data_IF_368037527202
#
_entry.id   IF_368037527202
#
_cell.length_a   1.000
_cell.length_b   1.000
_cell.length_c   1.000
_cell.angle_alpha   90.00
_cell.angle_beta   90.00
_cell.angle_gamma   90.00
#
_symmetry.space_group_name_H-M   'P 1'
#
loop_
_entity.id
_entity.type
_entity.pdbx_description
1 polymer ?
#
# COMPACT_ATOMS: atom_id res chain seq x y z
N UNK A 1 39.14 -37.82 13.88
CA UNK A 1 40.46 -37.92 13.52
C UNK A 1 41.01 -36.86 12.65
N UNK A 2 41.34 -35.69 12.99
CA UNK A 2 42.07 -34.50 12.30
C UNK A 2 43.59 -35.23 11.89
N UNK A 3 44.14 -34.37 10.75
CA UNK A 3 44.70 -33.36 10.74
C UNK A 3 45.05 -32.75 9.80
N UNK A 4 45.28 -32.03 9.33
CA UNK A 4 46.51 -30.76 9.05
C UNK A 4 46.86 -30.52 7.43
N UNK A 5 46.83 -29.23 8.15
CA UNK A 5 48.04 -27.69 7.86
C UNK A 5 48.93 -28.20 6.88
N UNK A 6 49.10 -27.20 5.81
CA UNK A 6 50.33 -26.17 5.21
C UNK A 6 50.45 -25.34 4.33
N UNK A 7 50.47 -24.10 4.34
CA UNK A 7 50.84 -22.50 4.18
C UNK A 7 51.49 -22.87 3.18
N UNK A 8 51.92 -21.71 2.74
CA UNK A 8 52.87 -20.63 2.36
C UNK A 8 52.70 -20.01 0.92
N UNK A 9 52.89 -18.69 0.96
CA UNK A 9 53.89 -17.09 1.01
C UNK A 9 54.46 -17.03 -0.16
N UNK A 10 54.09 -15.86 -0.70
CA UNK A 10 55.18 -14.71 -1.06
C UNK A 10 55.28 -14.09 -1.86
N UNK A 11 54.96 -12.73 -2.46
CA UNK A 11 56.06 -12.06 -2.60
C UNK A 11 56.23 -11.72 -4.49
N UNK A 12 56.40 -10.51 -4.76
CA UNK A 12 56.43 -9.37 -5.43
C UNK A 12 56.34 -8.42 -6.22
N UNK A 13 56.28 -6.95 -5.72
CA UNK A 13 56.13 -5.78 -6.70
C UNK A 13 57.23 -5.85 -7.70
N UNK A 14 57.48 -4.32 -8.24
CA UNK A 14 57.02 -3.55 -7.96
C UNK A 14 56.86 -3.04 -10.19
N UNK A 15 56.24 -1.76 -9.89
CA UNK A 15 56.55 0.17 -10.87
C UNK A 15 56.39 -0.32 -12.22
N UNK A 16 55.22 0.76 -13.11
CA UNK A 16 55.55 2.24 -13.18
C UNK A 16 54.56 2.62 -13.81
N UNK A 17 53.97 3.75 -13.54
CA UNK A 17 53.78 5.24 -13.95
C UNK A 17 52.32 5.40 -15.38
N UNK A 18 51.57 5.51 -15.48
CA UNK A 18 51.15 6.57 -16.17
C UNK A 18 49.50 7.35 -15.84
N UNK A 19 49.85 8.55 -15.13
CA UNK A 19 48.59 9.75 -15.45
C UNK A 19 47.71 9.78 -16.38
N UNK A 20 46.44 9.46 -16.22
CA UNK A 20 45.25 10.23 -16.78
C UNK A 20 44.35 10.89 -16.22
N UNK A 21 43.87 11.95 -16.04
CA UNK A 21 42.40 12.48 -15.12
C UNK A 21 41.53 12.13 -15.99
N UNK A 22 40.70 11.67 -15.30
CA UNK A 22 39.38 11.11 -15.51
C UNK A 22 38.09 10.97 -14.65
N UNK A 23 37.28 12.22 -14.05
CA UNK A 23 36.59 12.65 -13.47
C UNK A 23 35.95 10.80 -13.18
N UNK A 24 35.84 10.88 -11.90
CA UNK A 24 34.67 10.00 -10.42
C UNK A 24 33.53 10.66 -11.45
N UNK A 25 32.29 9.70 -11.52
CA UNK A 25 31.07 9.85 -11.41
C UNK A 25 30.94 9.73 -9.91
N UNK A 26 30.34 10.46 -9.25
CA UNK A 26 29.61 10.77 -7.65
C UNK A 26 28.82 9.28 -7.74
N UNK A 27 29.02 9.00 -6.07
CA UNK A 27 28.22 7.75 -5.51
C UNK A 27 26.56 7.49 -5.99
N UNK A 28 26.72 5.89 -6.16
CA UNK A 28 25.87 5.39 -6.35
C UNK A 28 24.77 5.04 -5.22
N UNK A 29 23.70 6.28 -4.83
CA UNK A 29 23.11 6.15 -3.40
C UNK A 29 22.13 4.81 -3.96
N UNK A 30 22.34 3.42 -2.66
CA UNK A 30 22.04 2.47 -2.96
C UNK A 30 20.44 2.36 -2.69
N UNK A 31 19.37 2.41 -3.49
CA UNK A 31 18.14 2.18 -3.23
C UNK A 31 18.18 1.39 -1.66
N UNK A 32 17.69 1.75 -0.86
CA UNK A 32 17.37 0.81 0.50
C UNK A 32 15.93 0.27 0.37
N UNK A 33 15.71 -0.89 0.48
CA UNK A 33 14.48 -1.46 0.49
C UNK A 33 13.21 -0.42 1.54
N UNK A 34 11.84 -0.45 1.14
CA UNK A 34 10.76 0.60 1.40
C UNK A 34 9.99 0.37 3.19
N UNK A 35 11.25 -0.41 3.59
CA UNK A 35 11.05 -0.44 4.97
C UNK A 35 12.08 -0.65 6.18
N UNK A 36 12.92 0.69 5.30
CA UNK A 36 13.22 1.21 6.62
C UNK A 36 12.56 2.56 7.13
N UNK A 37 11.93 2.68 7.80
CA UNK A 37 11.42 3.99 8.19
C UNK A 37 12.35 5.54 8.11
N UNK A 38 12.41 6.12 7.63
CA UNK A 38 13.45 7.07 7.02
C UNK A 38 13.48 7.89 8.66
N UNK A 39 14.82 8.33 9.15
CA UNK A 39 14.58 8.57 10.81
C UNK A 39 14.05 9.67 11.10
N UNK A 40 12.92 9.88 11.62
CA UNK A 40 12.00 10.96 12.42
C UNK A 40 13.13 12.09 12.54
N UNK A 41 12.57 13.52 11.97
CA UNK A 41 13.20 14.73 11.82
C UNK A 41 13.46 14.74 13.31
N UNK A 42 14.74 14.57 14.15
CA UNK A 42 15.01 15.50 15.16
C UNK A 42 14.91 16.64 15.63
N UNK A 43 14.40 17.32 14.91
CA UNK A 43 14.21 18.97 15.01
C UNK A 43 12.69 19.49 15.17
N UNK A 44 12.66 20.22 15.99
CA UNK A 44 11.88 20.99 16.60
C UNK A 44 10.95 21.33 15.12
N UNK A 45 9.46 21.46 15.26
CA UNK A 45 9.41 22.61 13.86
C UNK A 45 9.86 24.33 14.16
N UNK A 46 10.43 24.86 13.72
CA UNK A 46 10.81 25.91 13.31
C UNK A 46 9.88 27.36 14.20
N UNK A 47 9.16 26.90 13.76
CA UNK A 47 7.67 27.86 14.32
C UNK A 47 6.19 27.20 14.32
N UNK A 48 6.06 27.17 15.86
CA UNK A 48 4.69 26.49 15.86
C UNK A 48 3.31 27.63 15.98
N UNK A 49 2.44 27.09 15.31
CA UNK A 49 1.11 28.14 15.63
C UNK A 49 0.29 27.86 17.36
N UNK A 50 -0.13 28.26 18.11
CA UNK A 50 -0.93 28.44 19.02
C UNK A 50 -2.15 28.42 19.04
N UNK A 51 -3.17 27.97 19.86
CA UNK A 51 -4.41 27.68 19.56
C UNK A 51 -4.88 28.94 19.11
N UNK A 52 -4.45 30.39 19.85
CA UNK A 52 -5.42 31.51 19.49
C UNK A 52 -5.08 32.03 17.97
N UNK A 53 -3.71 31.68 17.46
CA UNK A 53 -3.52 31.96 16.72
C UNK A 53 -3.70 31.01 15.02
N UNK A 54 -3.65 29.75 15.52
CA UNK A 54 -4.52 28.99 14.70
C UNK A 54 -5.93 29.02 14.77
N UNK A 55 -6.66 29.14 15.44
CA UNK A 55 -8.53 29.48 15.43
C UNK A 55 -8.78 31.21 14.98
N UNK A 56 -8.05 31.77 14.98
CA UNK A 56 -8.20 33.04 14.16
C UNK A 56 -8.03 32.65 12.48
N UNK A 57 -6.58 32.09 12.05
CA UNK A 57 -6.35 31.33 10.55
C UNK A 57 -7.39 30.92 10.60
N UNK A 58 -7.75 29.46 11.04
CA UNK A 58 -8.90 28.70 10.93
C UNK A 58 -10.56 28.87 10.54
N UNK A 59 -10.33 30.20 11.52
CA UNK A 59 -12.03 31.02 11.23
C UNK A 59 -12.46 31.69 10.10
N UNK A 60 -10.99 32.26 9.32
CA UNK A 60 -10.81 33.05 8.23
C UNK A 60 -10.72 32.35 7.10
N UNK A 61 -10.03 30.77 7.15
CA UNK A 61 -9.60 30.58 5.96
C UNK A 61 -10.73 29.55 5.51
N UNK A 62 -11.31 28.11 6.46
CA UNK A 62 -12.30 27.33 6.55
C UNK A 62 -13.62 28.38 6.02
N UNK A 63 -13.93 27.72 5.25
CA UNK A 63 -15.65 27.83 4.74
C UNK A 63 -17.02 26.84 5.64
N UNK A 64 -18.07 27.48 5.75
CA UNK A 64 -18.38 26.95 7.04
C UNK A 64 -18.82 25.50 6.70
N UNK A 65 -18.60 25.06 5.79
CA UNK A 65 -18.25 23.15 6.44
C UNK A 65 -16.37 22.84 5.71
N UNK A 66 -16.16 22.16 6.66
CA UNK A 66 -14.84 21.58 6.17
C UNK A 66 -14.80 19.96 6.59
N UNK A 67 -14.00 19.31 6.46
CA UNK A 67 -13.55 18.19 6.56
C UNK A 67 -12.39 17.94 7.39
N UNK A 68 -12.16 16.98 8.00
CA UNK A 68 -10.42 16.89 8.89
C UNK A 68 -10.39 15.67 8.34
N UNK A 69 -8.60 15.35 8.00
CA UNK A 69 -8.32 13.56 7.62
C UNK A 69 -7.33 14.06 8.44
N UNK A 70 -6.78 12.53 8.79
CA UNK A 70 -5.67 12.28 9.47
C UNK A 70 -4.97 11.15 8.34
N UNK A 71 -3.70 11.24 8.37
CA UNK A 71 -2.76 10.24 7.45
C UNK A 71 -1.22 10.30 8.47
N UNK A 72 -0.29 9.22 8.72
CA UNK A 72 0.94 8.85 8.84
C UNK A 72 1.88 10.58 8.21
N UNK A 73 1.77 10.53 6.71
CA UNK A 73 2.51 11.40 6.39
C UNK A 73 2.32 12.49 5.39
N UNK A 74 2.50 13.93 5.20
CA UNK A 74 2.10 14.43 4.02
C UNK A 74 2.12 13.88 2.74
N UNK A 75 0.72 14.27 2.33
CA UNK A 75 0.81 13.81 1.38
C UNK A 75 0.53 14.92 0.16
N UNK A 76 1.23 15.47 0.45
CA UNK A 76 1.81 16.53 -0.40
C UNK A 76 2.93 16.48 -1.04
N UNK A 77 4.27 15.69 -0.28
CA UNK A 77 5.29 15.49 -0.03
C UNK A 77 5.44 14.43 -0.51
N UNK A 78 4.93 13.24 0.19
CA UNK A 78 4.84 11.78 -0.26
C UNK A 78 3.62 10.88 -0.72
N UNK A 79 4.40 10.07 -2.68
CA UNK A 79 3.33 9.40 -2.79
C UNK A 79 3.01 8.19 -2.43
N UNK A 80 2.15 7.44 -2.03
CA UNK A 80 2.12 5.96 -1.37
C UNK A 80 0.20 5.57 -1.77
N UNK A 81 -0.44 4.62 -0.96
CA UNK A 81 -1.62 4.13 -1.28
C UNK A 81 -2.42 5.04 -0.69
N UNK A 82 -2.31 5.32 0.93
CA UNK A 82 -3.01 5.96 1.87
C UNK A 82 -2.97 7.54 1.22
N UNK A 83 -2.13 8.25 1.02
CA UNK A 83 -1.94 9.24 0.40
C UNK A 83 -2.80 9.85 -0.98
N UNK A 84 -3.03 8.90 -1.50
CA UNK A 84 -4.16 8.59 -3.03
C UNK A 84 -5.14 8.80 -2.85
N UNK A 85 -5.72 8.51 -1.53
CA UNK A 85 -6.86 8.34 -0.86
C UNK A 85 -6.73 9.71 -0.20
N UNK A 86 -6.09 10.27 0.54
CA UNK A 86 -6.01 11.22 0.90
C UNK A 86 -6.52 12.16 0.22
N UNK A 87 -5.66 12.30 -1.04
CA UNK A 87 -5.73 13.58 -2.16
C UNK A 87 -6.97 13.43 -2.86
N UNK A 88 -7.49 12.01 -3.15
CA UNK A 88 -8.90 11.77 -3.74
C UNK A 88 -9.88 12.36 -2.74
N UNK A 89 -9.88 11.99 -1.80
CA UNK A 89 -11.11 12.45 -0.53
C UNK A 89 -10.80 14.13 -0.38
N UNK A 90 -9.91 14.53 -0.26
CA UNK A 90 -9.63 16.10 -1.03
C UNK A 90 -10.64 16.39 -1.75
N UNK A 91 -10.03 16.17 -3.23
CA UNK A 91 -10.88 16.53 -4.15
C UNK A 91 -12.63 16.43 -4.41
N UNK A 92 -12.77 15.45 -3.37
CA UNK A 92 -14.04 15.30 -3.18
C UNK A 92 -14.81 16.56 -2.36
N UNK A 93 -13.97 16.63 -1.19
CA UNK A 93 -14.73 17.38 -0.22
C UNK A 93 -14.19 18.98 -1.21
N UNK A 94 -13.42 19.52 -1.85
CA UNK A 94 -13.46 21.10 -2.67
C UNK A 94 -14.77 20.81 -3.62
N UNK A 95 -14.94 19.24 -4.09
CA UNK A 95 -15.83 19.58 -5.27
C UNK A 95 -17.20 19.70 -4.65
N UNK A 96 -17.65 19.03 -3.42
CA UNK A 96 -18.95 19.54 -2.53
C UNK A 96 -18.62 21.05 -2.01
N UNK A 97 -17.94 21.57 -2.25
CA UNK A 97 -18.23 23.49 -1.72
C UNK A 97 -17.19 23.11 -0.38
N UNK A 98 -17.00 22.28 0.17
CA UNK A 98 -16.23 22.32 1.58
C UNK A 98 -14.89 22.30 2.04
N UNK A 99 -13.59 22.94 2.82
CA UNK A 99 -12.94 23.27 3.06
C UNK A 99 -12.50 21.42 3.27
N UNK A 100 -10.78 21.35 3.27
CA UNK A 100 -10.07 20.11 3.66
C UNK A 100 -8.90 19.87 4.31
N UNK A 101 -9.14 20.15 5.62
CA UNK A 101 -7.97 20.05 6.68
C UNK A 101 -7.34 18.56 7.07
N UNK A 102 -6.09 18.58 6.75
CA UNK A 102 -5.32 17.02 6.63
C UNK A 102 -4.16 17.49 7.51
N UNK A 103 -3.97 16.57 8.65
CA UNK A 103 -2.88 16.48 9.72
C UNK A 103 -2.30 15.37 9.90
N UNK A 104 -1.01 15.82 9.88
CA UNK A 104 0.23 14.26 9.88
C UNK A 104 0.83 14.60 11.09
N UNK A 105 1.55 14.06 11.53
CA UNK A 105 2.92 13.61 12.93
C UNK A 105 3.99 14.26 12.07
N UNK A 106 4.34 15.82 12.62
CA UNK A 106 5.35 16.09 12.19
C UNK A 106 6.74 15.58 12.83
N UNK A 107 6.63 15.30 14.08
CA UNK A 107 7.34 14.23 15.00
C UNK A 107 6.96 12.88 15.33
N UNK A 108 7.05 12.02 14.49
CA UNK A 108 6.06 10.74 15.15
C UNK A 108 6.51 9.78 16.40
N UNK A 109 5.16 10.20 17.24
CA UNK A 109 5.08 9.91 18.53
C UNK A 109 4.92 8.25 18.30
N UNK A 110 4.79 7.80 19.58
CA UNK A 110 5.03 6.11 19.76
C UNK A 110 3.56 6.20 20.18
N UNK A 111 2.81 5.53 19.55
CA UNK A 111 1.85 4.87 19.67
C UNK A 111 1.80 4.42 21.53
N UNK A 112 2.30 3.30 21.24
CA UNK A 112 2.50 2.39 22.56
C UNK A 112 3.09 3.08 23.65
N UNK A 113 3.31 4.71 23.63
CA UNK A 113 3.93 5.10 24.75
C UNK A 113 2.26 5.99 25.55
N UNK A 114 2.29 5.10 26.89
CA UNK A 114 1.73 5.85 27.93
C UNK A 114 2.02 7.26 28.35
N UNK A 115 3.40 7.72 28.22
CA UNK A 115 3.83 9.09 28.81
C UNK A 115 3.18 10.06 27.73
N UNK A 116 2.62 11.02 28.19
CA UNK A 116 2.46 12.79 27.54
C UNK A 116 3.74 12.78 26.55
N UNK A 117 3.53 12.59 25.39
CA UNK A 117 4.64 12.99 24.72
C UNK A 117 4.31 14.11 23.83
N UNK A 118 4.54 15.24 23.68
CA UNK A 118 3.95 16.44 22.92
C UNK A 118 4.17 16.27 21.62
N UNK A 119 2.89 16.04 21.05
CA UNK A 119 2.95 15.69 19.42
C UNK A 119 2.46 16.94 18.53
N UNK A 120 3.98 17.06 17.73
CA UNK A 120 3.90 17.97 16.75
C UNK A 120 3.32 17.49 15.12
N UNK A 121 2.28 18.35 14.95
CA UNK A 121 1.52 18.00 13.72
C UNK A 121 1.92 18.88 12.79
N UNK A 122 1.90 18.52 11.59
CA UNK A 122 1.93 19.17 10.33
C UNK A 122 0.28 19.60 10.22
N UNK A 123 0.11 20.66 9.24
CA UNK A 123 -1.24 21.05 8.53
C UNK A 123 -1.26 21.23 7.19
N UNK A 124 -1.98 20.65 6.30
CA UNK A 124 -2.74 20.97 4.94
C UNK A 124 -3.78 21.95 4.83
N UNK A 125 -3.98 22.76 4.47
CA UNK A 125 -5.20 23.35 4.47
C UNK A 125 -5.79 23.04 2.70
N UNK A 126 -6.26 22.64 1.77
CA UNK A 126 -6.68 22.53 0.39
C UNK A 126 -6.23 22.70 -0.30
N UNK A 127 -4.81 21.87 0.11
CA UNK A 127 -3.93 21.47 -0.80
C UNK A 127 -2.39 22.37 -0.67
N UNK A 128 -2.41 22.89 0.31
CA UNK A 128 -1.67 23.99 0.72
C UNK A 128 -1.30 23.84 2.43
N UNK A 129 -0.14 23.81 2.31
CA UNK A 129 0.85 24.08 3.63
C UNK A 129 0.27 24.93 4.40
N UNK A 130 -0.07 24.60 5.68
CA UNK A 130 -0.57 25.67 6.67
C UNK A 130 0.23 26.40 7.32
N UNK A 131 1.50 25.14 8.20
CA UNK A 131 2.63 25.05 9.10
C UNK A 131 2.15 23.96 10.26
N UNK A 132 2.62 24.33 11.38
CA UNK A 132 2.69 23.25 12.41
C UNK A 132 2.40 23.44 13.48
N UNK A 133 1.71 22.54 14.31
CA UNK A 133 1.03 23.26 15.95
C UNK A 133 1.11 22.10 16.65
N UNK A 134 1.19 21.84 17.93
CA UNK A 134 0.93 20.58 19.38
C UNK A 134 -0.51 20.24 18.69
N UNK A 135 -0.65 18.73 19.17
CA UNK A 135 -2.35 18.07 19.30
C UNK A 135 -3.18 18.96 20.04
N UNK A 136 -2.73 19.25 21.14
CA UNK A 136 -3.08 20.09 21.96
C UNK A 136 -3.84 21.64 21.31
N UNK A 137 -3.54 22.30 20.93
CA UNK A 137 -3.05 23.15 20.26
C UNK A 137 -4.58 23.42 19.31
N UNK A 138 -4.28 22.20 18.52
CA UNK A 138 -5.38 22.10 17.31
C UNK A 138 -6.82 21.40 17.88
N UNK A 139 -6.78 20.92 18.75
CA UNK A 139 -8.09 20.46 19.13
C UNK A 139 -8.53 21.71 19.66
N UNK A 140 -8.09 22.66 20.97
CA UNK A 140 -8.60 23.85 21.49
C UNK A 140 -9.25 24.66 20.38
N UNK A 141 -8.28 24.64 19.27
CA UNK A 141 -8.37 26.37 18.01
C UNK A 141 -9.64 25.33 17.22
N UNK A 142 -9.68 23.74 17.57
CA UNK A 142 -11.45 23.46 16.10
C UNK A 142 -12.38 23.60 17.12
N UNK A 143 -12.08 23.33 19.19
CA UNK A 143 -13.51 23.38 19.45
C UNK A 143 -13.91 25.14 19.57
N UNK A 144 -13.23 25.48 19.21
CA UNK A 144 -13.26 27.15 19.25
C UNK A 144 -13.97 27.59 18.35
N UNK A 145 -14.18 26.71 17.05
CA UNK A 145 -14.73 27.42 15.85
C UNK A 145 -16.48 27.91 16.12
N UNK A 146 -16.99 29.02 15.67
CA UNK A 146 -18.52 29.19 15.30
C UNK A 146 -18.50 29.41 14.10
N UNK A 147 -19.98 29.01 14.01
CA UNK A 147 -20.51 28.93 12.61
C UNK A 147 -20.07 28.19 11.83
N UNK A 148 -19.06 27.40 12.18
CA UNK A 148 -17.92 26.32 11.34
C UNK A 148 -18.79 24.72 11.70
N UNK A 149 -19.16 23.94 10.82
CA UNK A 149 -19.60 22.74 10.34
C UNK A 149 -18.79 21.84 10.47
N UNK A 150 -18.19 20.98 11.16
CA UNK A 150 -16.98 19.71 10.85
C UNK A 150 -18.15 18.50 10.21
N UNK A 151 -18.17 18.55 9.01
CA UNK A 151 -19.05 17.61 8.17
C UNK A 151 -18.54 16.00 8.53
N UNK A 152 -16.83 15.61 8.66
CA UNK A 152 -16.30 14.09 8.54
C UNK A 152 -15.10 14.40 9.34
N UNK A 153 -14.74 13.41 10.16
CA UNK A 153 -13.69 13.11 10.87
C UNK A 153 -13.24 12.17 9.61
N UNK A 154 -12.12 11.62 9.07
CA UNK A 154 -11.49 11.21 8.65
C UNK A 154 -10.05 10.38 8.93
N UNK A 155 -9.90 9.10 9.70
CA UNK A 155 -8.64 8.56 10.49
C UNK A 155 -8.61 7.34 8.87
N UNK A 156 -7.50 7.89 8.05
CA UNK A 156 -6.83 7.33 7.45
C UNK A 156 -5.93 6.13 7.51
N UNK A 157 -5.16 6.84 8.91
CA UNK A 157 -3.86 5.80 9.21
C UNK A 157 -3.38 6.93 10.29
N UNK A 158 -3.15 6.36 11.51
CA UNK A 158 -3.27 6.52 12.79
C UNK A 158 -1.64 6.28 13.33
N UNK A 159 -0.71 5.73 12.48
CA UNK A 159 0.67 5.72 12.67
C UNK A 159 1.37 6.89 13.18
N UNK A 160 2.25 6.94 14.07
CA UNK A 160 2.46 8.11 14.59
C UNK A 160 2.00 9.42 15.42
N UNK A 161 0.72 8.87 15.79
CA UNK A 161 -0.54 9.54 16.73
C UNK A 161 -0.58 8.66 17.98
N UNK A 162 -0.74 10.01 18.79
CA UNK A 162 -1.11 9.00 20.21
C UNK A 162 -2.49 8.49 20.48
N UNK A 163 -2.76 7.74 21.26
CA UNK A 163 -4.38 7.25 21.63
C UNK A 163 -5.20 8.30 21.94
N UNK A 164 -4.53 8.45 23.36
CA UNK A 164 -5.32 9.92 24.04
C UNK A 164 -5.61 11.12 22.98
N UNK A 165 -4.56 11.28 22.18
CA UNK A 165 -4.67 12.36 20.83
C UNK A 165 -5.87 12.04 19.53
N UNK A 166 -6.12 10.77 19.79
CA UNK A 166 -7.20 9.83 18.48
C UNK A 166 -8.42 10.10 19.50
N UNK A 167 -8.83 9.68 20.59
CA UNK A 167 -9.82 9.79 21.33
C UNK A 167 -10.03 11.02 21.73
N UNK A 168 -9.37 11.81 21.91
CA UNK A 168 -9.96 13.43 22.14
C UNK A 168 -11.11 14.08 20.80
N UNK A 169 -10.09 14.22 19.36
CA UNK A 169 -10.25 14.00 18.68
C UNK A 169 -11.39 13.59 17.68
N UNK A 170 -11.72 12.16 18.08
CA UNK A 170 -13.29 11.49 18.00
C UNK A 170 -13.94 12.20 18.88
N UNK A 171 -13.97 12.54 20.12
CA UNK A 171 -14.80 13.20 20.72
C UNK A 171 -15.29 14.83 20.47
N UNK A 172 -14.54 15.85 19.18
CA UNK A 172 -15.23 16.50 18.49
C UNK A 172 -16.37 16.31 17.78
N UNK A 173 -17.15 17.28 17.72
CA UNK A 173 -18.95 17.18 17.44
C UNK A 173 -18.68 17.19 15.38
N UNK A 174 -18.83 16.07 14.90
CA UNK A 174 -18.47 15.71 13.69
C UNK A 174 -20.06 14.99 13.18
N UNK A 175 -20.23 15.60 11.91
CA UNK A 175 -21.59 14.72 11.25
C UNK A 175 -21.27 13.28 11.09
N UNK A 176 -19.71 13.09 10.57
CA UNK A 176 -19.57 11.61 10.70
C UNK A 176 -18.14 11.56 10.71
N UNK A 177 -17.96 9.85 11.78
CA UNK A 177 -16.42 9.96 12.05
C UNK A 177 -16.09 8.68 10.97
N UNK A 178 -15.06 8.70 10.17
CA UNK A 178 -14.37 7.28 9.51
C UNK A 178 -13.28 6.71 10.16
N UNK A 179 -12.99 5.46 9.94
CA UNK A 179 -11.97 4.73 10.74
C UNK A 179 -11.49 3.71 9.29
N UNK A 180 -10.23 4.22 8.64
CA UNK A 180 -10.15 3.63 7.40
C UNK A 180 -9.13 2.06 7.53
N UNK A 181 -9.18 1.13 6.79
CA UNK A 181 -8.43 0.17 6.76
C UNK A 181 -7.79 -0.07 5.46
N UNK A 182 -6.81 0.75 5.53
CA UNK A 182 -6.19 0.71 4.49
C UNK A 182 -4.39 -0.52 4.53
N UNK A 183 -4.79 -0.99 5.47
CA UNK A 183 -3.77 -2.05 5.84
C UNK A 183 -4.03 -2.39 7.53
N UNK A 184 -3.50 -3.57 7.70
CA UNK A 184 -3.94 -4.15 9.32
C UNK A 184 -3.04 -3.71 10.62
N UNK A 185 -2.80 -2.26 10.41
CA UNK A 185 -2.17 -1.50 11.26
C UNK A 185 -2.70 -1.27 12.38
N UNK A 186 -4.13 -1.43 12.71
CA UNK A 186 -5.11 -1.76 13.69
C UNK A 186 -5.14 -3.03 14.24
N UNK A 187 -4.83 -3.99 13.89
CA UNK A 187 -4.53 -5.53 14.53
C UNK A 187 -2.94 -5.76 14.89
N UNK A 188 -1.83 -4.84 14.07
CA UNK A 188 -0.85 -5.61 14.51
C UNK A 188 0.03 -4.41 14.10
N UNK A 189 1.81 -3.79 14.98
CA UNK A 189 2.37 -2.65 14.49
C UNK A 189 2.54 -3.18 13.21
N UNK A 190 2.89 -4.20 12.85
CA UNK A 190 3.45 -5.07 11.18
C UNK A 190 2.15 -4.97 10.53
N UNK A 191 2.35 -4.06 10.48
CA UNK A 191 0.59 -3.49 9.15
C UNK A 191 0.35 -4.60 7.76
N UNK A 192 1.61 -5.24 7.53
CA UNK A 192 1.08 -6.49 6.53
C UNK A 192 1.32 -7.92 7.02
N UNK A 193 1.15 -7.64 8.57
CA UNK A 193 0.92 -8.76 9.34
C UNK A 193 2.28 -9.96 9.21
N UNK A 194 3.40 -9.36 9.04
CA UNK A 194 4.52 -10.30 8.56
C UNK A 194 5.10 -10.33 9.95
N UNK A 195 4.97 -11.72 10.45
CA UNK A 195 5.97 -12.02 11.94
C UNK A 195 7.43 -11.87 11.68
N UNK A 196 8.17 -10.85 12.42
CA UNK A 196 9.69 -10.65 12.47
C UNK A 196 9.86 -9.79 10.69
N UNK A 197 9.08 -9.64 10.12
CA UNK A 197 9.28 -8.75 8.98
C UNK A 197 8.98 -9.52 7.58
N UNK A 198 8.92 -10.79 8.11
CA UNK A 198 9.61 -12.27 6.56
C UNK A 198 8.66 -13.11 6.40
N UNK A 199 7.81 -13.29 7.37
CA UNK A 199 6.57 -14.38 7.50
C UNK A 199 5.04 -14.03 7.97
N UNK A 200 4.03 -14.31 6.68
CA UNK A 200 2.75 -13.58 6.95
C UNK A 200 2.76 -14.62 8.23
N UNK A 201 1.93 -14.29 8.95
CA UNK A 201 1.30 -14.55 10.40
C UNK A 201 0.16 -15.18 10.36
N UNK A 202 -1.00 -14.52 9.38
CA UNK A 202 -2.56 -14.31 9.61
C UNK A 202 -2.87 -13.80 10.73
N UNK A 203 -2.52 -13.05 11.66
CA UNK A 203 -2.59 -11.95 12.46
C UNK A 203 -3.60 -12.91 13.67
N UNK A 204 -2.69 -13.71 14.20
CA UNK A 204 -3.43 -14.80 15.52
C UNK A 204 -3.73 -14.28 16.98
N UNK A 205 -4.36 -15.01 17.41
CA UNK A 205 -4.12 -14.33 18.72
C UNK A 205 -3.33 -14.32 19.16
N UNK A 206 -2.90 -12.92 20.25
CA UNK A 206 -1.99 -12.53 21.30
C UNK A 206 -1.04 -13.69 21.28
N UNK A 207 -2.39 -15.00 22.17
CA UNK A 207 -1.57 -16.22 22.88
C UNK A 207 -0.82 -17.41 22.12
N UNK A 208 -0.89 -16.77 20.79
CA UNK A 208 -0.28 -17.98 19.33
C UNK A 208 0.96 -17.83 19.97
N UNK A 209 1.60 -19.39 19.36
CA UNK A 209 3.16 -19.39 19.34
C UNK A 209 3.74 -18.60 18.47
N UNK A 210 2.76 -18.14 17.12
CA UNK A 210 3.67 -17.54 16.04
C UNK A 210 3.74 -16.04 16.89
N UNK A 211 2.82 -15.28 17.50
CA UNK A 211 2.71 -14.23 18.21
C UNK A 211 3.71 -14.02 19.80
N UNK A 212 3.89 -14.92 19.85
CA UNK A 212 4.92 -15.51 21.48
C UNK A 212 6.52 -14.83 21.04
N UNK A 213 6.67 -15.53 19.78
CA UNK A 213 8.35 -14.87 19.19
C UNK A 213 8.22 -14.12 18.53
N UNK A 214 7.43 -13.04 18.26
CA UNK A 214 6.97 -12.04 17.19
C UNK A 214 7.68 -10.77 18.10
N UNK A 215 8.80 -10.44 17.74
CA UNK A 215 9.32 -9.01 18.21
C UNK A 215 8.55 -7.98 18.15
N UNK A 216 7.25 -7.94 17.39
CA UNK A 216 5.73 -6.90 17.32
C UNK A 216 4.83 -6.97 18.66
N UNK A 217 5.24 -8.30 19.14
CA UNK A 217 3.99 -8.86 20.14
C UNK A 217 4.34 -7.45 21.62
N UNK A 218 5.18 -7.10 21.82
CA UNK A 218 4.87 -6.01 23.06
C UNK A 218 4.20 -5.02 22.51
N UNK A 219 4.64 -4.45 21.38
CA UNK A 219 3.54 -3.16 21.25
C UNK A 219 2.46 -3.80 21.08
N UNK A 220 1.87 -4.67 19.98
CA UNK A 220 0.74 -5.74 20.07
C UNK A 220 -0.27 -5.80 21.14
N UNK A 221 0.30 -5.91 22.07
CA UNK A 221 -0.74 -6.07 23.05
C UNK A 221 -0.65 -4.86 23.78
N UNK A 222 -0.44 -3.84 23.65
CA UNK A 222 -1.09 -2.30 24.24
C UNK A 222 -1.82 -1.90 22.92
N UNK A 223 -1.06 -2.38 21.62
CA UNK A 223 -1.78 -1.29 20.45
C UNK A 223 -3.41 -1.92 19.99
N UNK A 224 -3.69 -3.19 20.23
CA UNK A 224 -4.75 -4.00 19.90
C UNK A 224 -5.55 -4.03 20.57
N UNK A 225 -5.79 -3.62 22.05
CA UNK A 225 -6.72 -3.10 23.17
C UNK A 225 -7.26 -1.93 22.89
N UNK A 226 -6.15 -0.95 23.08
CA UNK A 226 -6.80 0.52 22.65
C UNK A 226 -7.17 0.29 21.64
N UNK A 227 -6.94 0.29 20.28
CA UNK A 227 -7.82 0.26 18.80
C UNK A 227 -9.49 -0.03 19.46
N UNK A 228 -9.28 -1.01 19.88
CA UNK A 228 -10.79 -2.33 20.30
C UNK A 228 -11.65 -1.07 21.39
N UNK A 229 -11.18 -0.65 22.08
CA UNK A 229 -11.57 0.94 22.94
C UNK A 229 -11.92 2.08 22.47
N UNK A 230 -10.77 2.22 21.24
CA UNK A 230 -11.23 3.50 20.30
C UNK A 230 -12.14 3.88 19.43
N UNK A 231 -12.84 2.51 18.78
CA UNK A 231 -13.90 1.82 17.94
C UNK A 231 -15.02 1.62 19.12
N UNK A 232 -14.90 0.95 19.75
CA UNK A 232 -16.06 0.66 20.80
C UNK A 232 -16.80 1.97 21.08
N UNK A 233 -15.69 2.83 22.50
CA UNK A 233 -16.56 3.57 22.32
C UNK A 233 -16.87 5.13 21.57
N UNK A 234 -16.53 5.13 20.44
CA UNK A 234 -16.55 5.98 19.18
C UNK A 234 -17.61 5.75 18.45
N UNK A 235 -17.42 4.43 18.46
CA UNK A 235 -18.29 3.52 17.13
C UNK A 235 -18.46 4.65 15.54
N UNK A 236 -17.27 4.47 15.34
CA UNK A 236 -16.99 4.92 13.66
C UNK A 236 -17.05 4.17 12.70
N UNK A 237 -18.04 4.77 11.25
CA UNK A 237 -17.62 3.93 10.61
C UNK A 237 -16.48 3.88 9.92
N UNK A 238 -16.81 2.07 9.95
CA UNK A 238 -15.17 1.21 9.54
C UNK A 238 -15.17 1.38 8.11
N UNK A 239 -14.44 1.97 6.96
CA UNK A 239 -14.26 2.20 5.83
C UNK A 239 -13.31 1.08 5.16
N UNK A 240 -13.52 0.26 4.57
CA UNK A 240 -12.55 -0.80 3.90
C UNK A 240 -12.67 -0.34 2.41
N UNK A 241 -11.34 -0.75 1.71
CA UNK A 241 -10.85 -0.85 0.26
C UNK A 241 -11.67 -2.21 -0.11
N UNK A 242 -12.15 -2.81 -0.05
CA UNK A 242 -12.45 -3.76 -0.48
C UNK A 242 -13.62 -4.72 0.67
N UNK A 243 -14.50 -5.63 0.29
CA UNK A 243 -15.33 -6.62 1.26
C UNK A 243 -13.73 -8.01 1.91
N UNK A 244 -13.30 -7.82 1.04
CA UNK A 244 -12.14 -8.90 2.06
C UNK A 244 -11.62 -8.28 2.60
N UNK A 245 -11.15 -7.18 2.89
CA UNK A 245 -10.22 -6.74 3.92
C UNK A 245 -11.13 -6.06 4.93
N UNK A 246 -12.52 -5.79 5.21
CA UNK A 246 -13.15 -5.88 6.24
C UNK A 246 -13.96 -7.11 6.59
N UNK A 247 -14.03 -8.13 6.32
CA UNK A 247 -13.89 -9.13 6.55
C UNK A 247 -13.05 -9.84 7.52
N UNK A 248 -11.98 -9.86 6.85
CA UNK A 248 -10.40 -10.31 7.41
C UNK A 248 -9.90 -9.66 8.67
N UNK A 249 -10.48 -8.40 8.76
CA UNK A 249 -9.73 -7.47 9.59
C UNK A 249 -10.95 -7.99 11.27
N UNK A 250 -12.41 -7.85 10.64
CA UNK A 250 -13.73 -7.79 11.64
C UNK A 250 -13.52 -9.64 12.77
N UNK A 251 -12.89 -10.58 11.53
CA UNK A 251 -13.07 -11.51 12.03
C UNK A 251 -11.61 -11.93 13.26
N UNK A 252 -10.86 -10.94 13.18
CA UNK A 252 -9.31 -10.50 14.19
C UNK A 252 -9.42 -9.90 14.84
N UNK A 253 -9.94 -8.58 14.52
CA UNK A 253 -10.76 -7.50 15.74
C UNK A 253 -11.02 -7.79 17.25
N UNK A 254 -10.80 -7.07 18.18
CA UNK A 254 -11.76 -7.76 19.20
C UNK A 254 -13.24 -7.08 19.56
N UNK A 255 -13.55 -5.44 18.84
CA UNK A 255 -14.47 -5.50 18.87
C UNK A 255 -15.45 -6.05 17.29
N UNK A 256 -16.75 -6.45 17.44
CA UNK A 256 -17.53 -6.01 16.26
C UNK A 256 -18.43 -4.93 15.83
N UNK A 257 -18.15 -5.14 14.89
CA UNK A 257 -19.25 -3.87 14.44
C UNK A 257 -19.71 -4.44 13.14
N UNK A 258 -21.07 -3.61 12.83
CA UNK A 258 -22.10 -4.05 11.88
C UNK A 258 -21.98 -2.11 10.79
N UNK A 259 -21.42 -1.21 11.51
CA UNK A 259 -21.63 -0.05 10.80
C UNK A 259 -20.38 0.17 9.80
N UNK A 260 -20.43 -0.58 8.81
CA UNK A 260 -18.88 -0.12 7.66
C UNK A 260 -19.39 0.21 6.40
N UNK A 261 -18.60 0.75 5.64
CA UNK A 261 -18.86 0.68 4.03
C UNK A 261 -17.35 0.32 3.51
N UNK A 262 -17.93 -0.05 2.56
CA UNK A 262 -16.81 -0.53 1.15
C UNK A 262 -16.65 0.38 0.03
N UNK A 263 -15.19 1.30 0.60
CA UNK A 263 -15.25 2.10 -1.17
C UNK A 263 -13.88 1.72 -1.33
N UNK A 264 -13.97 1.16 -2.67
CA UNK A 264 -12.25 0.98 -3.39
C UNK A 264 -12.20 1.60 -4.23
N UNK A 265 -10.68 2.38 -4.05
CA UNK A 265 -9.67 3.38 -4.82
C UNK A 265 -10.37 3.25 -6.53
N UNK A 266 -10.18 2.27 -6.87
CA UNK A 266 -10.80 2.37 -8.17
C UNK A 266 -11.71 1.23 -8.40
N UNK A 267 -12.40 1.09 -9.57
CA UNK A 267 -12.96 0.31 -10.92
C UNK A 267 -12.90 -0.02 -11.88
N UNK A 268 -13.77 -1.37 -12.16
CA UNK A 268 -13.61 -1.43 -13.66
C UNK A 268 -14.94 -1.27 -14.30
N UNK A 269 -15.25 -0.46 -15.60
CA UNK A 269 -16.35 -0.20 -16.45
C UNK A 269 -16.11 -1.54 -17.31
N UNK A 270 -16.84 -2.52 -17.55
CA UNK A 270 -17.08 -3.33 -18.31
C UNK A 270 -17.30 -3.37 -19.50
N UNK A 271 -16.66 -3.44 -20.41
CA UNK A 271 -17.05 -3.54 -22.09
C UNK A 271 -17.50 -5.20 -22.86
N UNK A 272 -18.43 -4.46 -23.39
CA UNK A 272 -18.73 -6.39 -24.33
C UNK A 272 -17.72 -7.07 -24.65
N UNK A 273 -18.02 -8.41 -24.30
CA UNK A 273 -16.54 -8.83 -25.06
C UNK A 273 -15.98 -8.91 -26.45
N UNK A 274 -14.94 -8.73 -26.80
CA UNK A 274 -14.48 -8.61 -28.24
C UNK A 274 -14.39 -10.22 -28.75
N UNK A 275 -14.16 -9.90 -30.42
CA UNK A 275 -13.92 -10.81 -30.77
C UNK A 275 -13.58 -12.05 -30.69
N UNK A 276 -13.31 -13.45 -30.42
CA UNK A 276 -12.22 -14.64 -29.93
C UNK A 276 -10.57 -13.87 -31.00
N UNK A 277 -10.05 -13.78 -30.39
CA UNK A 277 -8.47 -14.27 -30.61
C UNK A 277 -8.04 -15.48 -30.99
N UNK A 278 -7.18 -15.11 -32.63
CA UNK A 278 -6.20 -16.64 -32.75
C UNK A 278 -5.81 -17.55 -31.59
N UNK A 279 -5.89 -18.67 -31.35
CA UNK A 279 -4.92 -19.21 -30.82
C UNK A 279 -3.05 -18.70 -30.62
N UNK A 280 -2.58 -18.68 -29.35
CA UNK A 280 -1.68 -18.35 -28.99
C UNK A 280 -0.41 -19.51 -28.82
N UNK A 281 0.87 -19.59 -29.45
CA UNK A 281 1.71 -20.77 -29.18
C UNK A 281 2.97 -19.60 -28.23
N UNK A 282 2.78 -18.68 -28.51
CA UNK A 282 3.57 -17.93 -27.46
C UNK A 282 2.93 -17.07 -26.39
N UNK A 283 3.54 -17.06 -25.07
CA UNK A 283 2.42 -16.04 -24.77
C UNK A 283 3.52 -14.67 -23.92
N UNK A 284 2.77 -13.68 -23.39
CA UNK A 284 3.87 -12.49 -22.78
C UNK A 284 3.37 -12.34 -21.24
N UNK A 285 3.94 -12.48 -20.10
CA UNK A 285 3.67 -12.51 -18.60
C UNK A 285 4.16 -11.40 -18.14
N UNK A 286 3.38 -10.76 -17.16
CA UNK A 286 4.30 -9.23 -16.29
C UNK A 286 3.86 -9.84 -14.92
N UNK A 287 5.21 -9.18 -14.52
CA UNK A 287 5.02 -8.73 -12.78
C UNK A 287 4.94 -7.23 -12.94
N UNK A 288 4.15 -6.53 -12.19
CA UNK A 288 3.65 -5.46 -12.00
C UNK A 288 3.72 -4.97 -10.91
N UNK A 289 5.01 -3.71 -10.61
CA UNK A 289 5.36 -2.99 -9.51
C UNK A 289 6.86 -3.30 -9.20
N UNK A 290 7.00 -2.92 -8.07
CA UNK A 290 8.12 -2.75 -7.04
C UNK A 290 8.77 -4.47 -6.92
N UNK A 291 10.16 -4.45 -7.16
CA UNK A 291 11.02 -6.11 -6.64
C UNK A 291 10.48 -6.20 -5.32
N UNK A 292 9.65 -6.60 -4.50
CA UNK A 292 9.72 -6.61 -2.86
C UNK A 292 9.21 -8.11 -2.61
N UNK A 293 9.80 -9.00 -1.83
CA UNK A 293 9.62 -9.94 -1.60
C UNK A 293 8.25 -10.22 -1.12
N UNK A 294 7.54 -9.77 -0.19
CA UNK A 294 6.28 -9.77 -0.22
C UNK A 294 4.96 -9.73 -1.01
N UNK A 295 5.56 -8.90 -2.14
CA UNK A 295 4.57 -8.66 -3.41
C UNK A 295 5.07 -9.96 -4.16
N UNK A 296 5.79 -11.41 -3.72
CA UNK A 296 6.14 -12.29 -4.38
C UNK A 296 7.23 -11.89 -5.71
N UNK A 297 8.33 -11.11 -5.37
CA UNK A 297 9.54 -11.01 -6.19
C UNK A 297 10.10 -12.09 -6.11
N UNK A 298 10.43 -12.98 -4.74
CA UNK A 298 11.29 -14.29 -5.18
C UNK A 298 10.69 -15.35 -6.07
N UNK A 299 8.93 -15.57 -6.20
CA UNK A 299 8.27 -16.31 -6.94
C UNK A 299 8.19 -15.79 -8.31
N UNK A 300 8.51 -14.96 -8.92
CA UNK A 300 9.32 -14.19 -9.91
C UNK A 300 10.02 -14.60 -10.22
N UNK A 301 11.22 -14.25 -9.84
CA UNK A 301 12.44 -14.62 -10.05
C UNK A 301 12.55 -16.17 -10.91
N UNK A 302 12.19 -17.17 -9.44
CA UNK A 302 12.15 -18.35 -9.45
C UNK A 302 11.83 -18.95 -10.95
N UNK A 303 10.14 -18.05 -11.26
CA UNK A 303 9.46 -18.34 -12.43
C UNK A 303 10.33 -18.15 -14.18
N UNK A 304 10.81 -17.44 -13.62
CA UNK A 304 11.99 -16.80 -15.36
C UNK A 304 12.69 -17.44 -15.72
N UNK A 305 13.51 -17.59 -14.29
CA UNK A 305 14.52 -18.92 -13.85
C UNK A 305 14.67 -20.03 -14.81
N UNK A 306 13.28 -20.27 -14.06
CA UNK A 306 13.21 -22.21 -14.59
C UNK A 306 12.95 -22.02 -15.75
N UNK A 307 11.99 -20.76 -16.52
CA UNK A 307 11.71 -20.67 -17.76
C UNK A 307 12.82 -20.33 -18.78
N UNK A 308 14.09 -19.95 -18.83
CA UNK A 308 14.94 -18.89 -19.37
C UNK A 308 15.61 -19.42 -20.66
N UNK A 309 14.94 -20.56 -21.04
CA UNK A 309 15.23 -21.30 -22.30
C UNK A 309 14.26 -21.57 -23.00
N UNK A 310 12.66 -21.60 -22.93
CA UNK A 310 11.67 -21.78 -23.47
C UNK A 310 11.48 -20.82 -24.01
N UNK A 311 11.42 -20.83 -25.42
CA UNK A 311 10.83 -19.54 -26.28
C UNK A 311 9.18 -19.32 -26.42
N UNK A 312 8.52 -20.19 -25.94
CA UNK A 312 6.93 -19.96 -25.54
C UNK A 312 6.69 -18.36 -24.62
N UNK A 313 7.55 -18.12 -23.87
CA UNK A 313 7.37 -17.48 -22.83
C UNK A 313 8.12 -15.81 -23.01
N UNK A 314 7.61 -14.80 -22.92
CA UNK A 314 8.76 -13.93 -22.80
C UNK A 314 7.92 -12.75 -21.57
N UNK A 315 8.87 -12.43 -20.62
CA UNK A 315 8.90 -12.01 -19.47
C UNK A 315 9.05 -10.82 -19.02
N UNK A 316 8.28 -9.68 -18.74
CA UNK A 316 8.53 -8.25 -18.46
C UNK A 316 7.84 -8.18 -16.86
N UNK A 317 8.83 -7.01 -16.63
CA UNK A 317 8.61 -6.10 -15.16
C UNK A 317 8.41 -4.97 -15.49
N UNK A 318 7.07 -4.19 -15.02
CA UNK A 318 6.23 -2.95 -15.12
C UNK A 318 7.27 -2.12 -13.58
N UNK A 319 7.46 -1.42 -13.97
CA UNK A 319 8.43 -0.32 -12.49
C UNK A 319 8.84 0.57 -12.76
N UNK A 320 8.98 1.67 -11.77
CA UNK A 320 9.92 2.55 -11.57
C UNK A 320 11.50 2.11 -11.12
N UNK A 321 11.46 1.35 -10.85
CA UNK A 321 12.35 0.32 -10.40
C UNK A 321 12.63 -0.97 -10.55
N UNK A 322 14.17 -1.23 -11.74
CA UNK A 322 14.15 -2.39 -11.69
C UNK A 322 14.63 -2.99 -10.73
N UNK A 323 14.43 -4.67 -10.91
CA UNK A 323 14.90 -5.65 -10.24
C UNK A 323 16.33 -6.36 -10.33
N UNK A 324 16.42 -6.80 -9.87
CA UNK A 324 18.17 -7.37 -9.87
C UNK A 324 18.01 -7.93 -11.51
N UNK A 325 18.83 -8.19 -12.06
CA UNK A 325 19.16 -8.54 -12.97
C UNK A 325 19.10 -10.31 -13.51
N UNK A 326 18.16 -10.12 -14.27
CA UNK A 326 17.24 -12.04 -14.49
C UNK A 326 16.55 -12.43 -15.97
N UNK A 327 15.67 -13.33 -16.60
CA UNK A 327 15.61 -13.41 -17.31
C UNK A 327 13.95 -13.13 -17.80
N UNK A 328 14.03 -11.65 -17.78
CA UNK A 328 12.85 -11.07 -17.56
C UNK A 328 13.20 -9.20 -18.27
N UNK A 329 12.28 -8.86 -18.90
CA UNK A 329 12.89 -7.62 -19.58
C UNK A 329 11.80 -6.31 -18.93
N UNK A 330 12.52 -5.13 -17.99
CA UNK A 330 12.29 -4.03 -17.20
C UNK A 330 11.84 -2.86 -17.90
N UNK A 331 10.16 -2.69 -18.10
CA UNK A 331 9.74 -1.56 -18.68
C UNK A 331 9.22 -0.67 -17.64
N UNK A 332 10.27 0.71 -17.81
CA UNK A 332 10.34 1.69 -17.15
C UNK A 332 8.63 2.21 -16.77
N UNK A 333 7.78 2.23 -16.03
CA UNK A 333 6.36 2.93 -15.91
C UNK A 333 6.63 3.28 -14.92
N UNK A 334 5.84 4.46 -14.33
CA UNK A 334 5.38 5.23 -13.94
C UNK A 334 3.86 6.03 -13.74
N UNK A 335 3.50 5.33 -12.99
CA UNK A 335 1.91 6.24 -12.79
C UNK A 335 1.97 7.32 -11.94
N UNK A 336 1.17 8.46 -13.13
CA UNK A 336 1.48 9.67 -12.26
C UNK A 336 -0.04 10.77 -12.56
N UNK A 337 -0.81 11.76 -11.90
CA UNK A 337 -1.20 12.68 -12.19
C UNK A 337 -1.27 12.58 -13.83
N UNK A 338 -0.55 13.68 -14.17
CA UNK A 338 0.06 13.61 -15.72
C UNK A 338 0.12 12.27 -16.89
N UNK A 339 -0.10 11.14 -15.97
CA UNK A 339 -0.40 9.94 -16.64
C UNK A 339 -0.42 8.76 -16.20
N UNK A 340 -1.87 8.83 -15.71
CA UNK A 340 -2.54 8.30 -14.35
C UNK A 340 -2.81 6.51 -15.22
N UNK A 341 -2.65 6.76 -16.91
CA UNK A 341 -2.54 5.36 -17.47
C UNK A 341 -1.34 4.44 -17.94
N UNK A 342 -0.75 4.98 -17.75
CA UNK A 342 0.71 4.32 -17.58
C UNK A 342 1.06 2.84 -17.66
N UNK A 343 0.59 1.92 -16.17
CA UNK A 343 0.52 0.66 -16.22
C UNK A 343 0.18 0.12 -17.54
N UNK A 344 -1.56 0.79 -17.51
CA UNK A 344 -2.84 -0.16 -18.36
C UNK A 344 -2.24 -0.18 -20.06
N UNK A 345 -1.36 1.26 -20.49
CA UNK A 345 -1.18 1.59 -21.46
C UNK A 345 0.03 0.78 -21.91
N UNK A 346 1.17 0.34 -20.62
CA UNK A 346 2.23 -0.43 -20.92
C UNK A 346 1.75 -1.82 -21.14
N UNK A 347 0.95 -2.31 -20.44
CA UNK A 347 0.34 -3.48 -20.53
C UNK A 347 -0.28 -4.43 -21.61
N UNK A 348 -1.20 -3.17 -22.61
CA UNK A 348 -1.50 -2.83 -23.72
C UNK A 348 -0.60 -3.13 -25.39
N UNK A 349 0.39 -2.07 -24.75
CA UNK A 349 1.43 -2.11 -25.81
C UNK A 349 2.39 -3.53 -26.10
N UNK A 350 2.60 -4.26 -24.68
CA UNK A 350 3.38 -5.18 -24.61
C UNK A 350 2.44 -6.53 -25.31
N UNK A 351 0.90 -6.31 -25.26
CA UNK A 351 0.37 -6.94 -25.35
C UNK A 351 0.09 -8.31 -24.51
N UNK A 352 0.05 -7.69 -22.96
CA UNK A 352 0.33 -9.15 -21.76
C UNK A 352 -0.87 -10.27 -21.72
N UNK A 353 -0.66 -11.40 -22.00
CA UNK A 353 -1.57 -12.34 -21.48
C UNK A 353 -1.61 -12.75 -20.09
N UNK A 354 -1.05 -12.91 -19.37
CA UNK A 354 -0.50 -13.15 -17.77
C UNK A 354 -0.19 -12.01 -17.26
N UNK A 355 -0.95 -12.06 -15.98
CA UNK A 355 -0.22 -11.37 -15.02
C UNK A 355 0.27 -11.50 -13.65
N UNK A 356 1.08 -12.17 -13.05
CA UNK A 356 1.68 -12.72 -12.03
C UNK A 356 1.72 -11.53 -10.47
N UNK A 357 0.70 -11.93 -10.07
CA UNK A 357 0.45 -10.92 -8.32
C UNK A 357 0.52 -12.27 -7.48
N UNK A 358 1.39 -12.25 -6.79
CA UNK A 358 1.71 -13.60 -5.96
C UNK A 358 2.30 -12.92 -4.71
N UNK A 359 1.42 -12.04 -3.87
CA UNK A 359 1.91 -11.22 -2.94
C UNK A 359 1.68 -12.56 -1.66
N UNK A 360 2.32 -12.34 -0.78
CA UNK A 360 2.59 -13.70 0.39
C UNK A 360 1.75 -12.85 1.28
N UNK A 361 1.41 -11.70 1.14
CA UNK A 361 0.28 -11.31 2.77
C UNK A 361 -1.26 -10.33 2.33
N UNK A 362 -2.09 -10.51 2.88
CA UNK A 362 -3.33 -10.53 2.56
C UNK A 362 -3.97 -8.83 1.90
N UNK A 363 -3.23 -8.42 0.61
CA UNK A 363 -3.40 -7.27 0.02
C UNK A 363 -5.16 -6.57 0.56
N UNK A 364 -5.13 -5.74 0.84
CA UNK A 364 -6.33 -5.22 0.74
C UNK A 364 -6.94 -3.96 -0.45
N UNK A 365 -6.22 -4.01 -1.31
CA UNK A 365 -6.80 -3.55 -2.32
C UNK A 365 -5.48 -3.48 -3.44
N UNK A 366 -5.82 -4.60 -4.56
CA UNK A 366 -4.50 -4.46 -5.31
C UNK A 366 -5.26 -3.54 -7.21
N UNK A 367 -4.54 -2.20 -6.70
CA UNK A 367 -4.60 -1.31 -8.17
C UNK A 367 -4.04 -2.77 -9.58
N UNK A 368 -2.70 -3.35 -9.24
CA UNK A 368 -2.43 -4.22 -10.06
C UNK A 368 -3.25 -5.14 -10.66
N UNK A 369 -4.17 -5.72 -9.97
CA UNK A 369 -4.96 -6.55 -10.30
C UNK A 369 -6.26 -6.20 -10.62
N UNK A 370 -6.13 -4.60 -10.83
CA UNK A 370 -7.42 -3.68 -11.79
C UNK A 370 -6.47 -3.68 -13.26
N UNK A 371 -5.70 -2.68 -13.35
CA UNK A 371 -4.22 -2.91 -14.39
C UNK A 371 -4.65 -3.84 -15.01
N UNK A 372 -4.30 -5.76 -14.54
CA UNK A 372 -4.44 -6.67 -15.64
C UNK A 372 -5.84 -6.72 -16.16
N UNK A 373 -6.72 -6.87 -15.12
CA UNK A 373 -7.97 -6.95 -15.65
C UNK A 373 -8.36 -6.42 -16.23
N UNK A 374 -7.79 -4.65 -17.06
CA UNK A 374 -8.47 -3.48 -17.60
C UNK A 374 -8.08 -4.28 -19.28
N UNK A 375 -6.89 -4.97 -19.43
CA UNK A 375 -6.82 -5.53 -20.70
C UNK A 375 -6.78 -6.28 -20.90
N UNK A 376 -7.87 -7.37 -20.04
CA UNK A 376 -7.95 -8.88 -19.91
C UNK A 376 -6.73 -9.81 -19.77
N UNK A 377 -5.57 -9.27 -19.00
CA UNK A 377 -4.49 -10.32 -18.90
C UNK A 377 -5.32 -11.37 -18.06
N UNK A 378 -4.48 -12.66 -18.06
CA UNK A 378 -4.85 -14.19 -16.79
C UNK A 378 -3.93 -13.98 -16.03
N UNK A 379 -5.20 -13.76 -14.64
CA UNK A 379 -4.41 -13.58 -13.63
C UNK A 379 -3.63 -14.91 -12.71
N UNK A 380 -2.37 -15.05 -11.94
CA UNK A 380 -2.13 -15.97 -11.37
C UNK A 380 -1.84 -15.57 -10.07
N UNK A 381 -2.44 -16.01 -9.26
CA UNK A 381 -2.09 -16.14 -7.94
C UNK A 381 -1.52 -17.12 -6.87
N UNK A 382 -1.69 -16.90 -5.65
CA UNK A 382 -1.65 -17.37 -4.35
C UNK A 382 -3.04 -17.38 -3.56
N UNK A 383 -3.20 -18.46 -2.64
CA UNK A 383 -3.82 -18.11 -1.65
C UNK A 383 -4.29 -17.59 -0.61
N UNK A 384 -3.03 -16.76 -0.18
CA UNK A 384 -2.25 -15.95 0.77
C UNK A 384 -2.45 -14.42 0.32
N UNK A 385 -3.11 -14.20 -1.26
CA UNK A 385 -2.89 -12.84 -1.59
C UNK A 385 -3.99 -11.64 -1.41
N UNK A 386 -5.14 -12.50 -0.65
CA UNK A 386 -5.94 -11.44 -0.09
C UNK A 386 -7.32 -11.02 -1.21
N UNK A 387 -7.17 -9.48 -1.30
CA UNK A 387 -8.40 -9.20 -1.80
C UNK A 387 -8.47 -9.67 -3.68
N UNK A 388 -6.80 -10.45 -4.07
CA UNK A 388 -6.66 -10.86 -5.92
C UNK A 388 -7.64 -12.35 -5.62
N UNK A 389 -7.31 -12.98 -4.59
CA UNK A 389 -7.52 -14.57 -4.03
C UNK A 389 -8.70 -14.43 -3.83
N UNK A 390 -9.39 -13.47 -2.99
CA UNK A 390 -11.11 -13.22 -2.99
C UNK A 390 -11.30 -12.33 -4.09
N UNK A 391 -11.14 -12.27 -5.48
CA UNK A 391 -11.34 -11.70 -6.51
C UNK A 391 -11.68 -13.04 -7.31
N UNK A 392 -10.53 -13.35 -7.57
CA UNK A 392 -10.59 -15.09 -8.76
C UNK A 392 -11.27 -15.98 -7.79
N UNK A 393 -11.86 -16.07 -6.70
CA UNK A 393 -12.81 -16.90 -6.42
C UNK A 393 -14.05 -17.19 -6.98
N UNK A 394 -14.25 -15.69 -7.21
CA UNK A 394 -15.89 -15.23 -7.99
C UNK A 394 -15.83 -14.94 -9.27
N UNK A 395 -14.30 -15.12 -10.10
CA UNK A 395 -14.81 -14.78 -11.20
C UNK A 395 -12.89 -15.86 -11.48
N UNK A 396 -13.28 -17.29 -11.60
CA UNK A 396 -12.29 -18.52 -12.32
C UNK A 396 -12.08 -18.11 -12.95
N UNK A 397 -12.91 -17.58 -14.02
CA UNK A 397 -12.80 -17.95 -15.78
C UNK A 397 -11.49 -16.70 -15.87
N UNK A 398 -11.26 -15.92 -15.28
CA UNK A 398 -10.14 -14.56 -15.27
C UNK A 398 -9.06 -15.22 -14.54
N UNK A 399 -8.53 -16.07 -13.74
CA UNK A 399 -7.30 -16.49 -13.18
C UNK A 399 -7.26 -18.00 -12.88
N UNK A 400 -6.16 -18.00 -11.99
CA UNK A 400 -6.08 -19.36 -11.44
C UNK A 400 -5.61 -19.22 -10.07
N UNK A 401 -6.07 -19.51 -9.15
CA UNK A 401 -5.13 -19.58 -7.80
C UNK A 401 -4.54 -20.87 -7.68
N UNK A 402 -3.07 -20.83 -7.46
CA UNK A 402 -2.03 -21.67 -7.62
C UNK A 402 -1.60 -22.00 -5.85
N UNK A 403 -1.26 -23.20 -5.31
CA UNK A 403 -0.68 -23.34 -4.03
C UNK A 403 0.22 -23.13 -3.31
N UNK A 404 1.36 -23.44 -4.26
CA UNK A 404 2.95 -22.76 -4.41
C UNK A 404 3.45 -22.44 -5.39
N UNK A 405 5.04 -22.47 -5.44
CA UNK A 405 5.89 -21.91 -6.55
C UNK A 405 6.03 -23.28 -7.31
N UNK A 406 5.95 -24.59 -6.95
CA UNK A 406 6.07 -25.58 -7.39
C UNK A 406 4.61 -25.35 -8.54
N UNK A 407 3.79 -25.69 -7.99
CA UNK A 407 2.52 -25.82 -8.42
C UNK A 407 2.63 -24.89 -9.89
N UNK A 408 2.94 -22.87 -9.76
CA UNK A 408 3.25 -22.35 -10.54
C UNK A 408 4.20 -22.99 -11.86
N UNK A 409 5.32 -23.25 -11.58
CA UNK A 409 6.61 -23.58 -12.52
C UNK A 409 5.83 -25.15 -13.48
N UNK A 410 5.23 -25.66 -12.78
CA UNK A 410 4.69 -26.97 -13.23
C UNK A 410 4.08 -26.60 -14.56
N UNK A 411 2.95 -25.51 -13.96
CA UNK A 411 1.87 -25.26 -15.25
C UNK A 411 2.35 -24.25 -16.55
N UNK A 412 3.57 -23.75 -16.43
CA UNK A 412 4.90 -23.48 -17.40
C UNK A 412 5.75 -24.85 -18.39
N UNK A 413 5.89 -25.42 -17.28
CA UNK A 413 6.80 -26.61 -17.62
C UNK A 413 5.76 -27.41 -18.81
N UNK A 414 4.64 -27.38 -18.51
CA UNK A 414 3.69 -28.66 -19.17
C UNK A 414 3.19 -27.75 -20.56
N UNK A 415 3.24 -26.22 -20.39
CA UNK A 415 2.25 -25.45 -21.28
C UNK A 415 1.07 -25.69 -20.87
N UNK A 416 0.29 -26.05 -19.68
CA UNK A 416 -0.96 -25.35 -19.78
C UNK A 416 -1.78 -24.58 -19.65
N UNK A 417 -0.30 -23.30 -19.23
CA UNK A 417 -0.88 -21.92 -18.89
C UNK A 417 -1.34 -21.55 -20.71
N UNK A 418 -0.42 -21.77 -21.53
CA UNK A 418 -1.20 -21.69 -23.07
C UNK A 418 -2.78 -21.97 -23.40
N UNK A 419 -2.56 -23.16 -22.32
CA UNK A 419 -4.26 -23.58 -23.05
C UNK A 419 -5.10 -23.00 -22.30
N UNK A 420 -4.95 -22.51 -20.63
CA UNK A 420 -5.44 -22.03 -20.29
C UNK A 420 -5.65 -20.75 -20.82
N UNK A 421 -4.95 -19.76 -21.05
CA UNK A 421 -4.80 -18.55 -21.98
C UNK A 421 -5.83 -18.23 -23.41
N UNK A 422 -5.61 -19.16 -24.05
CA UNK A 422 -6.31 -19.86 -25.09
C UNK A 422 -7.75 -19.84 -24.65
N UNK A 423 -7.98 -20.55 -24.23
CA UNK A 423 -9.23 -21.26 -23.74
C UNK A 423 -9.87 -19.38 -23.13
N UNK A 424 -9.58 -18.93 -22.23
CA UNK A 424 -9.84 -17.64 -21.66
C UNK A 424 -10.18 -16.39 -22.99
N UNK A 425 -9.35 -16.35 -24.14
CA UNK A 425 -8.77 -15.58 -25.01
C UNK A 425 -10.49 -16.31 -26.19
N UNK A 426 -10.65 -17.65 -26.12
CA UNK A 426 -11.74 -18.26 -26.85
C UNK A 426 -13.68 -17.25 -26.35
N UNK A 427 -13.21 -17.93 -25.46
CA UNK A 427 -14.74 -16.94 -24.30
C UNK A 427 -14.58 -15.50 -24.44
N UNK A 428 -14.06 -14.83 -25.82
CA UNK A 428 -14.20 -13.27 -25.68
C UNK A 428 -13.96 -12.67 -24.52
N UNK A 429 -12.47 -12.52 -24.47
CA UNK A 429 -11.80 -11.97 -23.24
C UNK A 429 -12.26 -10.60 -22.95
N UNK A 430 -12.73 -10.28 -21.92
CA UNK A 430 -12.88 -9.22 -21.57
C UNK A 430 -12.05 -8.30 -21.42
N UNK A 431 -12.86 -6.77 -21.43
CA UNK A 431 -11.97 -5.84 -21.34
C UNK A 431 -12.67 -4.68 -20.48
N UNK A 432 -11.99 -3.71 -19.73
CA UNK A 432 -12.57 -2.70 -19.11
C UNK A 432 -11.71 -1.74 -18.97
N UNK A 433 -12.48 -0.45 -18.83
CA UNK A 433 -11.76 0.99 -18.35
C UNK A 433 -11.85 0.83 -17.12
N UNK A 434 -10.51 1.43 -16.48
CA UNK A 434 -9.86 1.74 -14.97
C UNK A 434 -10.41 2.78 -14.73
N UNK A 435 -11.20 3.03 -13.76
CA UNK A 435 -11.71 4.48 -13.19
C UNK A 435 -10.68 4.55 -11.43
N UNK A 436 -9.44 5.44 -11.57
CA UNK A 436 -8.98 5.86 -10.69
C UNK A 436 -9.59 6.87 -9.64
N UNK A 437 -9.22 6.81 -8.24
CA UNK A 437 -9.88 8.38 -7.60
C UNK A 437 -11.32 8.33 -7.41
N UNK A 438 -12.24 6.89 -7.52
CA UNK A 438 -13.82 6.96 -7.52
C UNK A 438 -14.06 6.64 -5.53
N UNK A 439 -13.86 7.62 -5.23
CA UNK A 439 -14.56 7.20 -3.52
C UNK A 439 -16.22 7.39 -3.65
N UNK A 440 -16.61 6.75 -4.24
CA UNK A 440 -18.35 6.24 -4.51
C UNK A 440 -17.98 4.80 -3.83
N UNK A 441 -19.06 4.51 -2.90
CA UNK A 441 -19.62 3.56 -2.15
C UNK A 441 -20.29 2.10 -2.96
N UNK A 442 -19.61 1.09 -2.22
CA UNK A 442 -20.27 0.14 -3.12
C UNK A 442 -21.66 -0.35 -2.64
N UNK A 443 -22.69 -0.48 -3.61
CA UNK A 443 -23.89 -0.72 -3.37
C UNK A 443 -23.53 -2.35 -3.18
N UNK A 444 -23.76 -2.83 -1.67
CA UNK A 444 -24.13 -3.65 -0.94
C UNK A 444 -24.85 -5.36 -2.34
#
# INVERSE_FOLDING_TARGET
LTPDIITQSAQTTPDDTATETGRQPSDTESSKPASTLEPIPSKMPEKIIISSKLHALLQKKLKNKFQLALSHDDYLTITGGVQVYVYDEQKAALAEGDSYLHIYPYVKGSTTSSKRTILYLGLNLDGNALGHTEATELLEAIKGLEAKTLEKISIHHSMGFTFPFLHDLLKLKANEHRFWLHDYYSLCPSYNLMRNGNQFCGGPTLNSNACLICKFKPDRQIQLPEFGRLIDENNPVIVSPSRFTFEFWQDRFPVKTNRFKVIPPARLEWHSKRAPKVDKTTINIAYLGYPLDYKGWKTWLDLTQAMKNDRRYQFFQFSTVPGEPGNYKTIHTQVSDANPTAMVDGLRNKQIDVVLLWSIWPETFSFTLHEGLSVGAYVLTNPNSGNIQFYLSRHIEQGKILQDTNQLIELFKTGEIINLVNQYNRQGKPSATLHYGNLLEETL
#
